data_IF_387028758062
#
_entry.id   IF_387028758062
#
_cell.length_a   1.000
_cell.length_b   1.000
_cell.length_c   1.000
_cell.angle_alpha   90.00
_cell.angle_beta   90.00
_cell.angle_gamma   90.00
#
_symmetry.space_group_name_H-M   'P 1'
#
loop_
_entity.id
_entity.type
_entity.pdbx_description
1 polymer ?
#
# COMPACT_ATOMS: atom_id res chain seq x y z
N UNK A 1 3.61 8.20 -6.92
CA UNK A 1 4.28 6.62 -6.83
C UNK A 1 4.49 6.62 -5.27
N UNK A 2 4.27 5.17 -5.05
CA UNK A 2 4.46 5.04 -3.73
C UNK A 2 5.69 3.20 -4.12
N UNK A 3 5.99 2.69 -3.27
CA UNK A 3 7.29 1.55 -2.97
C UNK A 3 7.08 0.84 -1.98
N UNK A 4 7.35 -0.17 -2.31
CA UNK A 4 7.50 -1.59 -1.60
C UNK A 4 8.73 -2.39 -1.85
N UNK A 5 9.47 -2.49 -0.57
CA UNK A 5 10.32 -4.10 -0.62
C UNK A 5 9.62 -5.11 -1.53
N UNK A 6 10.45 -5.98 -1.74
CA UNK A 6 10.15 -7.37 -2.57
C UNK A 6 9.61 -8.36 -1.34
N UNK A 7 10.23 -8.13 -0.19
CA UNK A 7 10.03 -9.08 1.34
C UNK A 7 8.21 -8.42 1.95
N UNK A 8 8.15 -7.23 1.35
CA UNK A 8 6.78 -6.29 1.81
C UNK A 8 5.81 -6.93 1.15
N UNK A 9 6.09 -6.68 0.10
CA UNK A 9 4.83 -6.81 -1.05
C UNK A 9 4.41 -8.51 -1.60
N UNK A 10 5.11 -9.19 -0.88
CA UNK A 10 5.17 -10.49 -0.66
C UNK A 10 4.30 -11.21 0.36
N UNK A 11 4.17 -10.49 1.28
CA UNK A 11 3.35 -11.20 2.61
C UNK A 11 1.98 -11.70 2.19
N UNK A 12 1.52 -12.49 2.93
CA UNK A 12 0.54 -13.34 2.57
C UNK A 12 -0.80 -12.80 2.93
N UNK A 13 -0.86 -11.30 3.31
CA UNK A 13 -1.66 -10.74 3.83
C UNK A 13 -1.98 -9.54 2.47
N UNK A 14 -0.99 -9.53 1.81
CA UNK A 14 -1.19 -8.02 0.63
C UNK A 14 -1.94 -8.73 -0.56
N UNK A 15 -3.22 -7.84 -0.95
CA UNK A 15 -4.16 -7.61 -2.05
C UNK A 15 -3.87 -6.96 -2.84
N UNK A 16 -4.58 -6.90 -4.03
CA UNK A 16 -4.29 -6.73 -5.46
C UNK A 16 -5.93 -6.60 -5.09
N UNK A 17 -6.69 -5.75 -4.52
CA UNK A 17 -8.11 -5.62 -4.48
C UNK A 17 -8.75 -4.88 -5.57
N UNK A 18 -10.12 -5.86 -6.02
CA UNK A 18 -10.83 -4.99 -7.27
C UNK A 18 -12.06 -5.61 -6.71
N UNK A 19 -12.64 -6.10 -5.21
CA UNK A 19 -13.88 -6.25 -4.76
C UNK A 19 -13.64 -5.69 -3.21
N UNK A 20 -14.62 -5.51 -2.66
CA UNK A 20 -14.69 -5.20 -1.14
C UNK A 20 -16.21 -5.68 -0.65
N UNK A 21 -16.09 -6.67 0.35
CA UNK A 21 -17.80 -6.90 0.94
C UNK A 21 -18.57 -7.89 -0.15
N UNK A 22 -17.92 -8.71 -1.09
CA UNK A 22 -18.18 -9.24 -2.25
C UNK A 22 -18.81 -7.68 -3.51
N UNK A 23 -18.59 -7.47 -3.03
CA UNK A 23 -18.86 -5.96 -4.65
C UNK A 23 -18.04 -5.45 -5.24
N UNK A 24 -18.11 -5.81 -6.37
CA UNK A 24 -16.65 -4.57 -6.89
C UNK A 24 -16.46 -3.38 -6.67
N UNK A 25 -15.57 -2.98 -6.55
CA UNK A 25 -15.27 -1.64 -6.65
C UNK A 25 -15.55 -0.81 -7.39
N UNK A 26 -16.26 0.49 -6.47
CA UNK A 26 -16.82 1.75 -6.88
C UNK A 26 -15.22 2.09 -8.02
N UNK A 27 -15.55 2.56 -9.39
CA UNK A 27 -14.33 3.50 -9.75
C UNK A 27 -14.13 4.70 -9.02
N UNK A 28 -14.62 5.30 -8.20
CA UNK A 28 -14.68 6.95 -7.61
C UNK A 28 -15.45 6.01 -6.29
N UNK A 29 -15.07 6.32 -4.69
CA UNK A 29 -13.31 7.18 -4.64
C UNK A 29 -12.38 5.50 -4.45
N UNK A 30 -12.81 4.28 -5.15
CA UNK A 30 -11.86 3.52 -4.34
C UNK A 30 -11.44 2.96 -5.46
N UNK A 31 -11.22 2.27 -6.82
CA UNK A 31 -10.84 2.08 -7.87
C UNK A 31 -10.00 0.62 -7.02
N UNK A 32 -9.52 0.18 -8.41
CA UNK A 32 -8.31 -0.60 -8.23
C UNK A 32 -7.26 -0.65 -7.18
N UNK A 33 -7.61 -1.16 -5.79
CA UNK A 33 -6.88 -0.94 -4.80
C UNK A 33 -5.80 -2.10 -4.45
N UNK A 34 -4.76 -1.69 -3.92
CA UNK A 34 -3.82 -2.31 -3.28
C UNK A 34 -4.00 -1.85 -1.58
N UNK A 35 -4.61 -3.28 -0.99
CA UNK A 35 -4.65 -3.29 0.30
C UNK A 35 -3.45 -4.20 1.07
N UNK A 36 -3.04 -3.73 2.17
CA UNK A 36 -2.60 -4.57 2.91
C UNK A 36 -3.15 -4.07 4.53
N UNK A 37 -3.25 -5.79 5.33
CA UNK A 37 -3.85 -5.06 6.74
C UNK A 37 -3.43 -3.92 7.24
N UNK A 38 -4.28 -2.86 7.65
CA UNK A 38 -3.72 -1.96 8.56
C UNK A 38 -3.24 -1.79 10.03
N UNK A 39 -3.48 -3.27 10.71
CA UNK A 39 -2.50 -3.95 11.75
C UNK A 39 -1.17 -3.48 12.11
N UNK A 40 -0.74 -4.08 10.71
CA UNK A 40 0.72 -3.96 10.64
C UNK A 40 1.60 -2.46 9.75
N UNK A 41 0.37 -1.68 8.89
CA UNK A 41 0.95 -0.84 7.99
C UNK A 41 0.29 0.03 7.91
N UNK A 42 0.53 1.51 8.03
CA UNK A 42 0.31 2.34 7.63
C UNK A 42 -0.68 2.71 6.52
N UNK A 43 -1.85 2.76 6.68
CA UNK A 43 -2.56 3.36 5.40
C UNK A 43 -2.62 4.17 4.47
N UNK A 44 -1.04 4.38 4.66
CA UNK A 44 -0.91 5.70 3.54
C UNK A 44 -0.30 5.47 2.44
N UNK A 45 0.34 3.70 3.13
CA UNK A 45 0.77 2.88 1.93
C UNK A 45 -0.54 1.61 0.98
N UNK A 46 -1.60 2.32 1.45
CA UNK A 46 -2.93 1.53 0.74
C UNK A 46 -2.86 2.44 -0.38
N UNK A 47 -2.50 2.58 -1.72
CA UNK A 47 -2.34 2.44 -2.86
C UNK A 47 -4.13 2.30 -3.77
N UNK A 48 -4.86 3.34 -3.95
CA UNK A 48 -5.79 3.10 -4.83
C UNK A 48 -5.14 3.60 -6.13
N UNK A 49 -6.53 3.14 -7.42
CA UNK A 49 -6.49 3.58 -8.72
C UNK A 49 -5.17 3.49 -9.13
N UNK A 50 -4.38 2.26 -9.39
CA UNK A 50 -3.31 1.09 -9.40
C UNK A 50 -2.89 1.24 -10.67
N UNK A 51 -2.71 2.03 -11.43
CA UNK A 51 -2.77 1.79 -13.18
C UNK A 51 -1.70 0.80 -13.63
N UNK A 52 -0.27 1.06 -12.44
CA UNK A 52 0.79 0.62 -13.08
C UNK A 52 1.55 -0.21 -11.69
N UNK A 53 2.08 -1.18 -11.80
CA UNK A 53 3.06 -2.24 -11.20
C UNK A 53 4.77 -2.01 -11.91
N UNK A 54 5.67 -1.69 -11.56
CA UNK A 54 6.73 -1.96 -11.49
C UNK A 54 7.65 -3.02 -10.72
N UNK A 55 8.63 -4.01 -11.16
CA UNK A 55 9.91 -4.30 -10.14
C UNK A 55 10.51 -3.68 -10.61
N UNK A 56 11.89 -3.01 -9.74
CA UNK A 56 13.40 -2.43 -9.88
C UNK A 56 14.22 -2.79 -8.73
N UNK A 57 15.26 -2.89 -9.20
CA UNK A 57 16.33 -3.38 -8.17
C UNK A 57 16.61 -1.99 -7.32
N UNK A 58 15.67 -0.56 -7.91
CA UNK A 58 16.39 0.50 -6.93
C UNK A 58 15.48 0.73 -6.12
N UNK A 59 14.78 0.95 -5.02
CA UNK A 59 13.99 1.90 -4.38
C UNK A 59 13.86 3.46 -4.51
N UNK A 60 13.24 4.27 -5.78
CA UNK A 60 13.21 5.41 -5.33
C UNK A 60 12.24 6.06 -4.60
N UNK A 61 12.53 7.04 -3.84
CA UNK A 61 11.27 7.46 -3.01
C UNK A 61 10.41 8.41 -3.69
N UNK A 62 9.10 7.88 -3.58
CA UNK A 62 7.84 8.38 -4.02
C UNK A 62 7.88 9.86 -3.35
N UNK A 63 6.78 10.68 -3.61
CA UNK A 63 6.17 11.70 -3.49
C UNK A 63 6.17 11.94 -1.82
N UNK A 64 5.43 11.02 -0.83
CA UNK A 64 5.12 11.25 0.43
C UNK A 64 6.79 10.99 1.34
N UNK A 65 7.59 10.01 0.53
CA UNK A 65 8.92 9.58 1.02
C UNK A 65 9.89 10.95 0.71
N UNK A 66 9.85 11.57 -0.28
CA UNK A 66 10.83 13.12 -0.15
C UNK A 66 9.83 13.64 0.73
N UNK A 67 9.33 13.84 1.37
CA UNK A 67 8.23 14.62 2.20
C UNK A 67 8.25 14.35 3.73
N UNK A 68 9.10 13.55 4.03
CA UNK A 68 9.30 13.19 5.38
C UNK A 68 8.57 11.82 6.08
N UNK A 69 7.74 11.18 5.07
CA UNK A 69 6.92 10.03 5.94
C UNK A 69 8.20 8.71 5.18
N UNK A 70 7.77 8.18 6.89
CA UNK A 70 8.85 7.14 6.60
C UNK A 70 8.50 5.84 5.46
N UNK A 71 9.26 5.35 4.17
CA UNK A 71 8.72 4.66 3.48
C UNK A 71 8.42 3.00 3.58
N UNK A 72 9.20 2.59 5.02
CA UNK A 72 8.73 1.27 5.71
C UNK A 72 7.18 1.36 6.11
N UNK A 73 6.54 2.86 6.50
CA UNK A 73 5.45 3.15 7.45
C UNK A 73 4.69 1.99 8.33
N UNK A 74 5.72 0.88 8.72
CA UNK A 74 5.43 0.04 10.07
C UNK A 74 4.85 0.64 10.83
N UNK A 75 3.30 0.01 11.61
CA UNK A 75 3.04 0.54 12.69
C UNK A 75 3.50 0.12 13.83
N UNK A 76 4.07 0.82 14.78
CA UNK A 76 4.44 0.00 16.11
C UNK A 76 3.10 -0.14 16.83
N UNK A 77 3.51 -1.47 17.52
CA UNK A 77 2.91 -2.02 18.33
C UNK A 77 2.02 -0.85 19.41
N UNK A 78 2.89 -0.24 20.01
CA UNK A 78 2.77 1.03 20.98
C UNK A 78 1.52 2.35 20.74
N UNK A 79 1.56 2.37 18.89
CA UNK A 79 1.31 3.56 18.68
C UNK A 79 -0.21 3.03 17.94
N UNK A 80 -1.08 1.35 17.93
CA UNK A 80 -1.92 1.08 17.64
C UNK A 80 -3.08 1.54 18.65
N UNK A 81 -3.71 2.58 18.81
CA UNK A 81 -4.86 2.53 20.08
C UNK A 81 -5.84 2.52 19.04
#
# INVERSE_FOLDING_TARGET
MDSLTLAQACLDDVLLAYRMDGRALSPAPHGPAQTRRAEDVRLQKGVKWVDRLEVTGDQSPGYWEQRGYDADAWIDPDDAV
#
